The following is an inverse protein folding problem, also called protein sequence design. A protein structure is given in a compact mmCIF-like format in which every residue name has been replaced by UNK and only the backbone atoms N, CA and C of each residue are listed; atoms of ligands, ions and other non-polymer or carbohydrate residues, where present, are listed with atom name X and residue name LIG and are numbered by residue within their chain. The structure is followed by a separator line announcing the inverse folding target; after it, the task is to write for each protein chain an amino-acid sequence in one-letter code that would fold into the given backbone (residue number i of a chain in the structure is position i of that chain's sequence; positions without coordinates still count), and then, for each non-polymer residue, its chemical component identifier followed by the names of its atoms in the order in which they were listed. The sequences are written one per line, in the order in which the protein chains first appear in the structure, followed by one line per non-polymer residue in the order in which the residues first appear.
data_IF_777499644348
#
_entry.id   IF_777499644348
#
_cell.length_a   1.000
_cell.length_b   1.000
_cell.length_c   1.000
_cell.angle_alpha   90.00
_cell.angle_beta   90.00
_cell.angle_gamma   90.00
#
_symmetry.space_group_name_H-M   'P 1'
#
loop_
_entity.id
_entity.type
_entity.pdbx_description
1 polymer ?
#
# COMPACT_ATOMS: atom_id res chain seq x y z
N UNK A 1 28.10 36.99 13.76
CA UNK A 1 26.80 36.76 14.01
C UNK A 1 25.92 37.39 12.47
N UNK A 2 25.24 36.45 12.06
CA UNK A 2 24.42 36.25 11.03
C UNK A 2 23.32 35.92 11.57
N UNK A 3 22.06 36.48 11.74
CA UNK A 3 20.75 36.18 12.00
C UNK A 3 19.87 35.30 11.10
N UNK A 4 19.66 33.93 11.44
CA UNK A 4 18.39 33.61 10.03
C UNK A 4 17.20 33.91 10.76
N UNK A 5 16.55 34.73 9.70
CA UNK A 5 14.91 35.30 9.83
C UNK A 5 13.81 33.85 9.90
N UNK A 6 13.32 33.37 10.55
CA UNK A 6 12.01 32.36 10.85
C UNK A 6 10.84 32.95 10.08
N UNK A 7 10.29 32.36 8.71
CA UNK A 7 9.48 32.74 8.17
C UNK A 7 8.31 32.16 8.89
N UNK A 8 7.76 32.57 9.49
CA UNK A 8 6.34 32.35 10.16
C UNK A 8 5.22 32.45 9.65
N UNK A 9 4.62 31.67 9.13
CA UNK A 9 3.49 31.54 8.08
C UNK A 9 2.05 30.58 8.31
N UNK A 10 1.63 31.95 9.84
CA UNK A 10 0.51 31.40 10.43
C UNK A 10 -0.91 31.06 9.29
N UNK A 11 -0.98 29.84 9.59
CA UNK A 11 -3.07 30.04 9.32
C UNK A 11 -3.72 30.22 8.02
N UNK A 12 -3.84 28.98 7.47
CA UNK A 12 -5.02 28.70 6.82
C UNK A 12 -6.16 28.03 7.46
N UNK A 13 -7.06 28.86 8.11
CA UNK A 13 -8.59 28.39 8.90
C UNK A 13 -8.75 27.67 7.34
N UNK A 14 -9.77 26.56 7.28
CA UNK A 14 -11.04 26.27 6.48
C UNK A 14 -11.58 25.88 8.07
N UNK A 15 -12.90 26.55 7.62
CA UNK A 15 -13.59 26.42 8.82
C UNK A 15 -14.73 25.34 8.09
N UNK A 16 -14.88 24.51 8.82
CA UNK A 16 -16.44 23.65 8.67
C UNK A 16 -16.88 23.72 7.59
N UNK A 17 -17.51 22.76 6.49
CA UNK A 17 -18.04 22.72 5.74
C UNK A 17 -18.61 21.18 6.45
N UNK A 18 -18.96 20.69 7.73
CA UNK A 18 -20.27 19.46 7.40
C UNK A 18 -20.57 18.95 6.33
N UNK A 19 -19.87 18.45 5.53
CA UNK A 19 -20.22 17.88 4.20
C UNK A 19 -20.77 16.40 4.85
N UNK A 20 -21.63 15.94 4.72
CA UNK A 20 -22.04 14.55 4.38
C UNK A 20 -20.72 14.06 2.89
N UNK A 21 -20.05 13.24 2.79
CA UNK A 21 -19.55 12.67 2.09
C UNK A 21 -20.51 12.56 0.77
N UNK A 22 -20.51 12.64 -0.71
CA UNK A 22 -21.28 12.55 -1.77
C UNK A 22 -21.68 11.23 -2.09
N UNK A 23 -20.78 10.18 -1.30
CA UNK A 23 -20.29 9.14 -1.55
C UNK A 23 -22.14 8.77 -0.74
N UNK A 24 -22.69 7.50 -1.32
CA UNK A 24 -23.38 6.61 -0.65
C UNK A 24 -23.04 5.83 0.29
N UNK A 25 -23.73 5.56 0.92
CA UNK A 25 -23.67 4.31 2.41
C UNK A 25 -23.09 3.47 2.54
N UNK A 26 -22.79 2.51 0.76
CA UNK A 26 -22.48 1.30 0.00
C UNK A 26 -20.73 2.54 -0.19
N UNK A 27 -20.89 3.32 -1.02
CA UNK A 27 -19.73 3.68 -1.33
C UNK A 27 -18.50 4.16 -0.59
N UNK A 28 -19.40 4.73 0.66
CA UNK A 28 -18.72 5.03 2.08
C UNK A 28 -18.11 3.78 2.69
N UNK A 29 -18.63 2.96 2.77
CA UNK A 29 -18.64 1.50 3.89
C UNK A 29 -17.18 0.89 2.54
N UNK A 30 -17.18 1.14 1.01
CA UNK A 30 -16.48 0.40 0.77
C UNK A 30 -14.86 1.39 0.55
N UNK A 31 -14.96 2.67 0.48
CA UNK A 31 -13.80 3.35 0.85
C UNK A 31 -13.32 3.19 2.48
N UNK A 32 -13.99 2.67 3.64
CA UNK A 32 -13.57 2.16 4.53
C UNK A 32 -13.08 0.70 4.48
N UNK A 33 -13.54 -0.44 3.57
CA UNK A 33 -12.97 -1.40 3.50
C UNK A 33 -11.62 -1.55 2.72
N UNK A 34 -11.64 -0.61 1.98
CA UNK A 34 -10.25 -0.48 1.19
C UNK A 34 -9.23 0.33 2.07
N UNK A 35 -9.50 0.98 2.70
CA UNK A 35 -8.40 1.76 3.85
C UNK A 35 -8.04 0.82 4.75
N UNK A 36 -8.94 -0.07 5.77
CA UNK A 36 -8.23 -1.32 6.31
C UNK A 36 -7.51 -2.30 5.72
N UNK A 37 -8.15 -2.54 4.18
CA UNK A 37 -6.60 -3.48 3.36
C UNK A 37 -5.64 -3.16 2.88
N UNK A 38 -5.53 -1.55 2.13
CA UNK A 38 -4.08 -0.57 2.26
C UNK A 38 -3.25 -0.47 3.18
N UNK A 39 -4.35 -0.64 4.39
CA UNK A 39 -3.33 -0.47 5.88
C UNK A 39 -2.50 -2.00 6.16
N UNK A 40 -3.08 -2.84 5.78
CA UNK A 40 -2.50 -4.50 5.52
C UNK A 40 -1.75 -4.37 5.28
N UNK A 41 -1.48 -4.34 3.79
CA UNK A 41 -1.37 -3.84 2.79
C UNK A 41 0.49 -3.40 3.22
N UNK A 42 0.46 -2.05 3.61
CA UNK A 42 1.30 -0.99 4.19
C UNK A 42 1.85 -1.84 5.44
N UNK A 43 1.46 -2.71 6.23
CA UNK A 43 2.04 -3.10 7.39
C UNK A 43 2.91 -4.51 6.77
N UNK A 44 2.63 -5.38 5.74
CA UNK A 44 2.84 -6.15 4.93
C UNK A 44 3.90 -5.40 4.66
N UNK A 45 4.34 -4.43 3.55
CA UNK A 45 5.27 -3.65 3.30
C UNK A 45 6.54 -3.41 4.22
N UNK A 46 5.85 -3.27 5.32
CA UNK A 46 6.99 -2.93 6.02
C UNK A 46 7.63 -3.94 6.58
N UNK A 47 7.15 -5.34 7.10
CA UNK A 47 7.62 -6.96 7.09
C UNK A 47 8.28 -7.01 6.39
N UNK A 48 7.76 -7.26 4.96
CA UNK A 48 8.67 -7.71 3.74
C UNK A 48 10.29 -6.80 3.37
N UNK A 49 9.90 -5.79 3.75
CA UNK A 49 11.20 -4.84 4.00
C UNK A 49 12.11 -5.15 4.60
N UNK A 50 11.38 -5.24 6.13
CA UNK A 50 12.64 -5.89 7.22
C UNK A 50 13.43 -6.97 6.70
N UNK A 51 12.48 -8.00 6.18
CA UNK A 51 12.64 -9.39 5.85
C UNK A 51 13.79 -9.62 4.71
N UNK A 52 13.73 -8.53 4.06
CA UNK A 52 14.64 -9.06 2.42
C UNK A 52 16.07 -7.99 3.44
N UNK A 53 15.47 -6.75 4.12
CA UNK A 53 17.21 -6.47 4.61
C UNK A 53 17.67 -7.40 5.51
N UNK A 54 17.11 -8.36 6.22
CA UNK A 54 17.77 -9.08 6.85
C UNK A 54 18.30 -10.17 6.00
N UNK A 55 17.73 -10.56 5.01
CA UNK A 55 18.64 -11.76 4.11
C UNK A 55 19.70 -10.89 3.68
N UNK A 56 19.77 -9.64 3.06
CA UNK A 56 20.60 -8.73 2.25
C UNK A 56 22.05 -8.54 3.37
N UNK A 57 21.76 -8.34 4.58
CA UNK A 57 22.56 -8.18 5.73
C UNK A 57 23.29 -9.61 6.69
N UNK A 58 22.70 -10.87 5.18
CA UNK A 58 23.29 -12.62 6.16
C UNK A 58 22.95 -12.84 7.22
N UNK A 59 21.30 -12.27 8.30
CA UNK A 59 21.32 -12.35 9.46
C UNK A 59 20.72 -14.00 8.98
N UNK A 60 20.81 -14.68 10.18
CA UNK A 60 20.82 -16.37 10.44
C UNK A 60 19.34 -16.30 10.63
N UNK A 61 18.98 -17.20 9.65
CA UNK A 61 17.40 -17.46 9.29
C UNK A 61 16.73 -16.69 8.44
N UNK A 62 16.97 -15.55 8.38
CA UNK A 62 16.39 -14.38 7.69
C UNK A 62 15.71 -14.95 6.18
N UNK A 63 16.98 -15.88 5.60
CA UNK A 63 16.45 -16.61 4.09
C UNK A 63 15.12 -17.38 3.91
N UNK A 64 14.95 -18.09 5.00
CA UNK A 64 14.09 -19.44 5.62
C UNK A 64 12.51 -18.41 6.00
N UNK A 65 12.72 -17.42 6.63
CA UNK A 65 11.62 -16.60 7.21
C UNK A 65 10.98 -15.73 6.12
N UNK A 66 12.25 -15.05 4.97
CA UNK A 66 10.97 -14.45 4.02
C UNK A 66 10.73 -15.65 3.27
N UNK A 67 11.18 -16.46 2.70
CA UNK A 67 10.14 -17.42 1.99
C UNK A 67 8.73 -17.98 2.87
N UNK A 68 8.72 -17.56 3.96
CA UNK A 68 7.70 -18.09 4.73
C UNK A 68 6.70 -17.14 4.84
N UNK A 69 6.86 -16.19 4.48
CA UNK A 69 5.94 -15.16 4.34
C UNK A 69 5.30 -15.25 2.93
N UNK A 70 5.53 -15.72 2.17
CA UNK A 70 4.64 -16.26 0.79
C UNK A 70 3.56 -15.78 0.85
N UNK A 71 2.88 -17.11 1.85
CA UNK A 71 1.41 -17.44 2.00
C UNK A 71 1.02 -16.32 2.78
N UNK A 72 1.46 -15.62 3.69
CA UNK A 72 1.02 -14.19 4.39
C UNK A 72 0.67 -13.02 3.54
N UNK A 73 1.73 -12.88 2.23
CA UNK A 73 1.78 -11.94 1.22
C UNK A 73 0.19 -12.32 0.29
N UNK A 74 -0.01 -13.54 -0.05
CA UNK A 74 -0.73 -13.81 -0.66
C UNK A 74 -2.07 -13.69 -0.25
N UNK A 75 -1.98 -13.97 0.83
CA UNK A 75 -3.48 -13.74 1.84
C UNK A 75 -3.72 -12.65 1.70
N UNK A 76 -2.72 -11.45 2.13
CA UNK A 76 -3.13 -10.31 2.57
C UNK A 76 -3.18 -9.24 1.30
N UNK A 77 -2.31 -9.62 0.01
CA UNK A 77 -2.45 -9.10 -1.27
C UNK A 77 -3.50 -9.08 -1.74
N UNK A 78 -3.78 -10.51 -2.57
CA UNK A 78 -5.19 -11.09 -2.98
C UNK A 78 -6.29 -11.29 -2.20
N UNK A 79 -6.18 -12.09 -1.21
CA UNK A 79 -7.67 -12.57 -0.96
C UNK A 79 -8.56 -11.26 -0.50
N UNK A 80 -7.50 -10.79 0.50
CA UNK A 80 -8.33 -9.58 0.97
C UNK A 80 -8.59 -8.65 -0.14
N UNK A 81 -7.71 -8.43 -1.40
CA UNK A 81 -8.73 -7.08 -2.07
C UNK A 81 -9.84 -7.04 -2.91
N UNK A 82 -9.29 -8.89 -3.65
CA UNK A 82 -10.74 -9.87 -3.93
C UNK A 82 -12.34 -10.19 -3.02
N UNK A 83 -11.93 -9.81 -1.75
CA UNK A 83 -13.39 -9.92 -0.86
C UNK A 83 -13.64 -8.87 -0.75
N UNK A 84 -13.07 -7.74 -1.24
CA UNK A 84 -14.38 -5.96 -0.78
C UNK A 84 -15.37 -6.17 -2.42
N UNK A 85 -16.38 -6.00 -1.80
CA UNK A 85 -17.45 -5.85 -2.60
C UNK A 85 -17.69 -4.59 -3.67
N UNK A 86 -17.14 -4.57 -4.79
CA UNK A 86 -16.91 -3.19 -5.34
C UNK A 86 -18.63 -2.45 -5.66
N UNK A 87 -18.69 -1.04 -5.37
CA UNK A 87 -20.17 -0.25 -5.46
C UNK A 87 -20.13 -0.38 -7.14
N UNK A 88 -21.28 -0.36 -7.66
CA UNK A 88 -21.22 0.40 -8.94
C UNK A 88 -21.25 1.92 -9.44
N UNK A 89 -20.01 2.07 -10.06
CA UNK A 89 -20.03 3.69 -10.46
C UNK A 89 -18.30 3.34 -11.33
N UNK A 90 -18.40 4.69 -11.80
CA UNK A 90 -16.77 4.36 -12.74
C UNK A 90 -15.61 5.01 -11.96
N UNK A 91 -16.46 6.27 -10.72
CA UNK A 91 -15.09 6.21 -9.59
C UNK A 91 -14.83 5.11 -8.70
N UNK A 92 -15.88 4.64 -8.03
CA UNK A 92 -15.46 3.15 -7.79
C UNK A 92 -14.72 1.87 -8.42
N UNK A 93 -15.12 1.87 -9.62
CA UNK A 93 -14.17 0.76 -10.31
C UNK A 93 -12.76 1.46 -10.57
N UNK A 94 -12.69 2.80 -10.54
CA UNK A 94 -10.83 3.28 -10.82
C UNK A 94 -10.48 3.26 -9.31
N UNK A 95 -10.77 3.31 -7.89
CA UNK A 95 -10.54 2.82 -6.89
C UNK A 95 -9.81 1.54 -6.77
N UNK A 96 -11.08 0.47 -7.18
CA UNK A 96 -10.73 -1.05 -6.95
C UNK A 96 -9.59 -1.50 -7.87
N UNK A 97 -9.30 -0.68 -9.23
CA UNK A 97 -8.24 -1.07 -10.04
C UNK A 97 -6.79 -0.42 -9.81
N UNK A 98 -6.81 0.69 -8.69
CA UNK A 98 -5.88 1.14 -8.15
C UNK A 98 -5.61 0.49 -7.10
N UNK A 99 -5.81 0.17 -6.11
CA UNK A 99 -5.90 -0.70 -4.68
C UNK A 99 -5.82 -1.99 -5.44
N UNK A 100 -5.92 -2.69 -6.62
CA UNK A 100 -5.83 -4.07 -6.99
C UNK A 100 -4.03 -3.58 -7.99
N UNK A 101 -3.67 -2.80 -8.49
CA UNK A 101 -2.71 -2.27 -8.94
C UNK A 101 -1.89 -2.72 -7.95
N UNK A 102 -1.89 -1.97 -6.73
CA UNK A 102 -0.82 -1.88 -5.55
C UNK A 102 -0.89 -3.04 -5.20
N UNK A 103 -1.78 -3.98 -4.52
CA UNK A 103 -1.48 -5.34 -4.26
C UNK A 103 -1.01 -6.27 -4.78
N UNK A 104 -0.96 -6.18 -6.37
CA UNK A 104 -0.39 -6.73 -7.15
C UNK A 104 1.07 -7.04 -7.18
N UNK A 105 1.26 -5.89 -7.28
CA UNK A 105 3.25 -5.79 -6.71
C UNK A 105 3.57 -6.72 -5.64
N UNK A 106 2.79 -6.88 -4.53
CA UNK A 106 3.23 -7.85 -3.55
C UNK A 106 2.96 -9.42 -4.37
N UNK A 107 2.06 -9.31 -4.67
CA UNK A 107 1.28 -10.73 -5.16
C UNK A 107 2.69 -11.18 -6.48
N UNK A 108 2.78 -10.61 -6.66
CA UNK A 108 4.10 -10.50 -7.92
C UNK A 108 5.32 -11.52 -6.91
N UNK A 109 5.66 -10.33 -5.84
CA UNK A 109 6.84 -11.09 -4.94
C UNK A 109 6.80 -11.81 -4.58
N UNK A 110 5.10 -12.38 -4.16
CA UNK A 110 5.37 -13.91 -3.10
C UNK A 110 5.43 -15.17 -4.98
N UNK A 111 5.20 -14.95 -5.85
CA UNK A 111 5.02 -15.50 -6.93
C UNK A 111 6.80 -15.72 -7.23
N UNK A 112 7.71 -14.93 -6.92
CA UNK A 112 8.61 -15.09 -6.93
C UNK A 112 9.56 -15.55 -5.83
N UNK A 113 9.00 -15.43 -4.84
CA UNK A 113 9.44 -16.04 -3.54
C UNK A 113 9.76 -17.46 -3.61
N UNK A 114 8.25 -18.04 -4.12
CA UNK A 114 7.83 -19.29 -4.15
C UNK A 114 8.79 -19.91 -5.43
N UNK A 115 9.18 -19.87 -6.66
CA UNK A 115 9.92 -19.90 -7.82
C UNK A 115 11.43 -19.80 -7.28
N UNK A 116 11.83 -18.92 -6.68
CA UNK A 116 13.10 -18.42 -6.21
C UNK A 116 13.87 -19.89 -6.05
N UNK A 117 15.21 -20.03 -6.53
CA UNK A 117 16.11 -20.75 -6.15
C UNK A 117 17.44 -20.48 -5.95
N UNK A 118 17.64 -19.08 -6.00
CA UNK A 118 18.70 -18.03 -5.77
C UNK A 118 17.95 -16.88 -4.92
N UNK A 119 17.86 -17.22 -3.73
CA UNK A 119 16.61 -15.74 -2.98
C UNK A 119 17.88 -14.59 -3.32
N UNK A 120 19.03 -14.80 -2.90
CA UNK A 120 19.60 -13.06 -2.63
C UNK A 120 20.51 -12.61 -4.46
N UNK A 121 20.29 -13.14 -5.22
CA UNK A 121 19.92 -12.97 -6.53
C UNK A 121 18.36 -12.19 -7.11
N UNK A 122 17.26 -13.13 -6.57
CA UNK A 122 16.26 -12.58 -7.00
C UNK A 122 15.85 -11.04 -6.18
N UNK A 123 16.12 -11.24 -4.68
CA UNK A 123 16.11 -9.92 -4.21
C UNK A 123 16.51 -8.77 -4.93
N UNK A 124 17.72 -8.69 -5.58
CA UNK A 124 18.30 -8.15 -5.79
C UNK A 124 17.37 -7.07 -7.61
N UNK A 125 17.58 -8.33 -7.95
CA UNK A 125 16.72 -8.37 -9.99
C UNK A 125 15.20 -8.35 -10.31
N UNK A 126 14.48 -9.21 -8.90
CA UNK A 126 13.46 -8.70 -9.05
C UNK A 126 12.62 -8.70 -7.62
N UNK A 127 12.64 -8.62 -6.36
CA UNK A 127 12.04 -7.87 -5.33
C UNK A 127 12.03 -6.34 -4.79
N UNK A 128 13.48 -5.98 -5.56
CA UNK A 128 13.68 -4.50 -4.49
C UNK A 128 13.21 -4.11 -5.38
N UNK A 129 13.30 -3.94 -6.75
CA UNK A 129 12.27 -3.08 -7.99
C UNK A 129 10.89 -2.72 -7.81
N UNK A 130 10.73 -4.12 -7.30
CA UNK A 130 9.19 -4.38 -7.04
C UNK A 130 8.83 -3.10 -5.60
N UNK A 131 9.37 -3.78 -4.79
CA UNK A 131 9.54 -2.40 -3.08
C UNK A 131 9.02 -1.39 -3.58
N UNK A 132 10.01 -0.73 -4.96
CA UNK A 132 10.16 0.28 -4.73
C UNK A 132 9.03 1.11 -5.76
N UNK A 133 8.33 -0.12 -6.81
CA UNK A 133 7.50 0.42 -7.38
C UNK A 133 6.01 0.10 -6.88
N UNK A 134 5.97 -0.53 -5.38
CA UNK A 134 4.90 -0.43 -4.77
C UNK A 134 4.79 1.00 -4.25
N UNK A 135 6.14 1.95 -3.85
CA UNK A 135 5.70 2.87 -3.14
C UNK A 135 5.30 3.83 -3.83
N UNK A 136 5.21 4.02 -5.15
CA UNK A 136 4.66 4.45 -6.48
C UNK A 136 3.33 4.48 -6.63
N UNK A 137 2.89 2.95 -6.74
CA UNK A 137 1.58 2.49 -6.69
C UNK A 137 0.74 2.42 -5.75
N UNK A 138 1.26 2.98 -4.22
CA UNK A 138 0.21 3.40 -3.20
C UNK A 138 0.39 4.74 -3.46
N UNK A 139 1.49 5.28 -3.17
CA UNK A 139 0.85 7.14 -3.84
C UNK A 139 -0.13 6.98 -4.82
N UNK A 140 -0.07 6.92 -5.87
CA UNK A 140 -1.63 6.46 -7.01
C UNK A 140 -2.40 5.70 -6.45
N UNK A 141 -2.71 5.21 -6.04
CA UNK A 141 -3.98 4.83 -4.78
C UNK A 141 -4.76 5.46 -4.10
N UNK A 142 -3.56 6.30 -3.67
CA UNK A 142 -4.12 7.82 -2.57
C UNK A 142 -4.75 8.62 -3.09
N UNK A 143 -4.16 9.01 -4.29
CA UNK A 143 -4.17 10.22 -4.91
C UNK A 143 -5.53 9.82 -5.88
N UNK A 144 -5.52 8.58 -6.03
CA UNK A 144 -6.93 8.05 -6.96
C UNK A 144 -8.14 8.18 -6.18
N UNK A 145 -8.22 7.98 -4.73
CA UNK A 145 -8.73 8.19 -4.11
C UNK A 145 -9.62 9.69 -3.40
N UNK A 146 -8.68 10.14 -3.51
CA UNK A 146 -8.82 11.65 -3.09
C UNK A 146 -9.52 12.17 -4.46
N UNK A 147 -8.73 12.23 -5.46
CA UNK A 147 -9.33 12.52 -6.90
C UNK A 147 -10.86 12.34 -6.99
N UNK A 148 -11.27 10.80 -6.87
CA UNK A 148 -12.63 10.25 -7.61
C UNK A 148 -13.54 10.22 -6.23
N UNK A 149 -13.22 10.37 -5.12
CA UNK A 149 -14.07 10.11 -3.76
C UNK A 149 -14.07 11.59 -2.96
N UNK A 150 -13.24 12.31 -3.12
CA UNK A 150 -13.15 13.14 -2.24
C UNK A 150 -12.40 12.98 -0.94
N UNK A 151 -12.05 11.15 -0.25
CA UNK A 151 -11.67 11.35 0.62
C UNK A 151 -10.48 10.97 1.15
N UNK A 152 -9.89 10.55 2.34
CA UNK A 152 -8.14 10.08 2.29
C UNK A 152 -8.16 9.32 2.74
N UNK A 153 -7.00 8.43 1.88
CA UNK A 153 -6.72 6.96 2.62
C UNK A 153 -5.60 7.32 3.66
N UNK A 154 -5.36 6.47 5.06
CA UNK A 154 -5.07 7.01 6.42
C UNK A 154 -4.05 6.12 6.77
N UNK A 155 -3.69 4.98 5.90
CA UNK A 155 -2.67 4.14 6.28
C UNK A 155 -2.15 4.20 7.56
N UNK A 156 -2.83 3.60 8.63
CA UNK A 156 -2.84 3.92 10.12
C UNK A 156 -1.42 2.84 10.32
#
# INVERSE_FOLDING_TARGET
MKKRTIFTGTVGILMLTGCGSSLSDDEQQYIDEVDESATEIQQLDTKLTEAVNAVENEEEGAAEELQNMQEEIFVTAFDNVEAISVPEGEDMQAVYKAHTSYANEYVYIAEVLMSTENLQQSIGENINPVLERAEDEQSSFADTVEEETGEEISFE
#
